data_IF_014018006014
#
_entry.id   IF_014018006014
#
_cell.length_a   1.000
_cell.length_b   1.000
_cell.length_c   1.000
_cell.angle_alpha   90.00
_cell.angle_beta   90.00
_cell.angle_gamma   90.00
#
_symmetry.space_group_name_H-M   'P 1'
#
loop_
_entity.id
_entity.type
_entity.pdbx_description
1 polymer ?
#
# COMPACT_ATOMS: atom_id res chain seq x y z
N UNK A 1 -16.35 14.64 -27.16
CA UNK A 1 -16.85 14.34 -25.46
C UNK A 1 -17.99 15.23 -25.99
N UNK A 2 -18.03 16.03 -26.96
CA UNK A 2 -19.63 17.07 -27.42
C UNK A 2 -20.74 16.14 -28.15
N UNK A 3 -20.11 15.31 -28.68
CA UNK A 3 -21.24 14.44 -29.12
C UNK A 3 -21.57 13.62 -28.28
N UNK A 4 -20.47 13.04 -27.23
CA UNK A 4 -21.14 12.02 -26.02
C UNK A 4 -22.55 12.61 -25.49
N UNK A 5 -21.94 13.93 -25.12
CA UNK A 5 -22.79 14.98 -24.46
C UNK A 5 -24.36 14.65 -25.41
N UNK A 6 -24.44 15.38 -26.04
CA UNK A 6 -25.64 16.22 -27.16
C UNK A 6 -26.42 14.25 -26.90
N UNK A 7 -25.71 12.94 -26.81
CA UNK A 7 -26.09 11.60 -27.12
C UNK A 7 -27.38 11.31 -25.72
N UNK A 8 -26.49 11.68 -24.80
CA UNK A 8 -27.16 12.08 -23.36
C UNK A 8 -27.85 12.81 -23.55
N UNK A 9 -28.39 13.91 -23.98
CA UNK A 9 -29.42 14.79 -23.35
C UNK A 9 -29.14 15.91 -23.22
N UNK A 10 -27.63 16.44 -22.97
CA UNK A 10 -26.92 17.81 -22.26
C UNK A 10 -26.45 18.29 -23.43
N UNK A 11 -26.52 19.92 -23.38
CA UNK A 11 -25.93 20.86 -24.33
C UNK A 11 -24.94 20.57 -24.33
N UNK A 12 -24.21 20.55 -22.90
CA UNK A 12 -22.48 20.97 -22.75
C UNK A 12 -22.21 20.28 -21.80
N UNK A 13 -20.97 20.01 -22.14
CA UNK A 13 -20.16 19.01 -20.46
C UNK A 13 -20.16 20.21 -19.40
N UNK A 14 -20.50 21.20 -19.23
CA UNK A 14 -20.73 21.63 -18.48
C UNK A 14 -21.77 21.59 -17.49
N UNK A 15 -23.42 21.41 -18.70
CA UNK A 15 -24.46 21.04 -18.46
C UNK A 15 -24.32 19.67 -17.42
N UNK A 16 -24.07 18.96 -17.99
CA UNK A 16 -23.85 17.87 -17.72
C UNK A 16 -23.08 17.87 -16.03
N UNK A 17 -21.95 18.61 -16.22
CA UNK A 17 -21.25 18.68 -14.56
C UNK A 17 -22.05 19.11 -13.80
N UNK A 18 -23.39 20.56 -13.85
CA UNK A 18 -24.18 21.19 -13.00
C UNK A 18 -25.17 20.37 -12.74
N UNK A 19 -25.56 19.09 -13.11
CA UNK A 19 -26.25 17.93 -12.74
C UNK A 19 -25.68 16.73 -12.19
N UNK A 20 -24.08 16.26 -12.21
CA UNK A 20 -23.88 15.82 -11.88
C UNK A 20 -23.45 16.37 -9.98
N UNK A 21 -22.68 17.27 -10.17
CA UNK A 21 -22.61 17.76 -8.51
C UNK A 21 -23.80 18.60 -8.06
N UNK A 22 -25.19 18.51 -8.10
CA UNK A 22 -26.72 18.82 -7.97
C UNK A 22 -26.36 19.10 -6.93
N UNK A 23 -26.33 19.75 -5.85
CA UNK A 23 -26.11 19.35 -4.05
C UNK A 23 -27.84 18.52 -3.78
N UNK A 24 -27.40 17.50 -3.40
CA UNK A 24 -28.93 16.95 -3.06
C UNK A 24 -29.36 17.53 -1.62
N UNK A 25 -30.21 18.44 -1.43
CA UNK A 25 -30.46 18.55 -0.17
C UNK A 25 -31.98 17.97 0.45
N UNK A 26 -31.71 17.28 1.61
CA UNK A 26 -32.86 16.51 1.77
C UNK A 26 -34.10 16.64 2.06
N UNK A 27 -34.89 16.18 1.51
CA UNK A 27 -36.30 16.51 1.81
C UNK A 27 -36.77 17.69 0.41
N UNK A 28 -35.90 18.61 -0.33
CA UNK A 28 -36.38 19.01 -1.44
C UNK A 28 -36.21 17.92 -2.83
N UNK A 29 -37.58 18.28 -3.73
CA UNK A 29 -37.95 17.90 -4.61
C UNK A 29 -36.16 18.09 -5.27
N UNK A 30 -36.09 17.10 -6.42
CA UNK A 30 -34.92 17.27 -7.12
C UNK A 30 -35.25 17.48 -8.41
N UNK A 31 -34.99 18.99 -8.80
CA UNK A 31 -35.30 19.78 -9.69
C UNK A 31 -34.60 18.89 -11.09
N UNK A 32 -33.53 17.93 -11.63
CA UNK A 32 -32.70 16.96 -12.05
C UNK A 32 -34.50 16.99 -13.42
N UNK A 33 -34.22 16.66 -14.51
CA UNK A 33 -34.84 15.64 -15.40
C UNK A 33 -34.68 14.06 -15.30
N UNK A 34 -35.99 13.57 -15.54
CA UNK A 34 -35.72 12.20 -15.07
C UNK A 34 -34.25 11.44 -16.15
N UNK A 35 -34.53 11.52 -17.46
CA UNK A 35 -33.49 11.23 -18.42
C UNK A 35 -32.10 12.02 -17.54
N UNK A 36 -31.90 13.20 -16.85
CA UNK A 36 -30.28 14.00 -15.94
C UNK A 36 -30.44 12.74 -15.04
N UNK A 37 -31.10 12.26 -14.38
CA UNK A 37 -30.70 10.99 -13.73
C UNK A 37 -30.86 10.29 -13.83
N UNK A 38 -30.93 9.43 -14.62
CA UNK A 38 -30.94 7.73 -15.21
C UNK A 38 -29.53 8.07 -15.47
N UNK A 39 -29.29 8.93 -16.76
CA UNK A 39 -27.57 9.23 -17.39
C UNK A 39 -26.65 9.56 -16.36
N UNK A 40 -26.69 10.25 -14.92
CA UNK A 40 -25.53 10.37 -13.96
C UNK A 40 -25.67 9.38 -13.65
N UNK A 41 -26.85 8.29 -12.85
CA UNK A 41 -26.68 7.16 -12.58
C UNK A 41 -25.86 6.49 -13.34
N UNK A 42 -26.48 5.96 -14.30
CA UNK A 42 -25.68 5.23 -15.84
C UNK A 42 -24.19 5.58 -15.75
N UNK A 43 -23.80 6.29 -15.37
CA UNK A 43 -22.29 6.65 -15.70
C UNK A 43 -21.34 6.56 -14.47
N UNK A 44 -22.24 7.07 -12.97
CA UNK A 44 -21.35 7.06 -11.87
C UNK A 44 -21.35 5.48 -11.50
N UNK A 45 -22.10 4.27 -11.95
CA UNK A 45 -22.85 3.17 -12.07
C UNK A 45 -21.45 2.46 -12.78
N UNK A 46 -20.74 3.34 -13.85
CA UNK A 46 -20.08 2.29 -14.85
C UNK A 46 -20.73 1.90 -16.28
N UNK A 47 -21.98 1.77 -16.15
CA UNK A 47 -23.29 1.39 -17.33
C UNK A 47 -22.84 2.53 -18.87
N UNK A 48 -22.07 3.29 -18.35
CA UNK A 48 -22.23 4.28 -19.81
C UNK A 48 -20.70 3.99 -20.82
N UNK A 49 -20.94 4.28 -22.29
CA UNK A 49 -19.63 4.52 -23.09
C UNK A 49 -18.34 4.80 -22.48
N UNK A 50 -18.93 5.84 -21.54
CA UNK A 50 -17.52 7.07 -21.12
C UNK A 50 -17.62 6.59 -19.31
N UNK A 51 -16.49 5.67 -18.62
CA UNK A 51 -16.34 5.80 -17.31
C UNK A 51 -15.17 6.84 -16.82
N UNK A 52 -14.77 6.76 -15.43
CA UNK A 52 -14.51 7.64 -15.14
C UNK A 52 -12.90 6.74 -14.93
N UNK A 53 -13.04 5.77 -15.50
CA UNK A 53 -11.61 5.31 -15.76
C UNK A 53 -10.87 5.68 -17.18
N UNK A 54 -11.55 6.46 -17.72
CA UNK A 54 -11.48 7.26 -19.07
C UNK A 54 -10.85 8.54 -19.17
N UNK A 55 -11.88 9.28 -18.12
CA UNK A 55 -11.52 10.76 -17.83
C UNK A 55 -10.34 11.03 -16.91
N UNK A 56 -10.22 10.02 -15.88
CA UNK A 56 -9.16 10.11 -14.78
C UNK A 56 -7.72 10.77 -15.40
N UNK A 57 -7.07 9.55 -16.10
CA UNK A 57 -6.17 9.54 -17.45
C UNK A 57 -6.31 10.75 -18.48
N UNK A 58 -7.19 11.43 -18.68
CA UNK A 58 -7.19 12.38 -20.04
C UNK A 58 -7.00 13.85 -18.99
N UNK A 59 -7.42 13.83 -17.76
CA UNK A 59 -6.93 15.06 -16.94
C UNK A 59 -6.06 15.26 -16.48
N UNK A 60 -5.31 13.56 -16.12
CA UNK A 60 -4.28 13.57 -15.21
C UNK A 60 -2.73 14.20 -16.31
N UNK A 61 -2.82 13.37 -17.95
CA UNK A 61 -2.26 13.60 -18.65
C UNK A 61 -2.12 14.58 -19.52
N UNK A 62 -3.09 15.71 -19.23
CA UNK A 62 -3.04 16.95 -19.93
C UNK A 62 -1.59 18.01 -19.42
N UNK A 63 -1.22 18.55 -20.84
CA UNK A 63 -0.36 19.19 -20.43
C UNK A 63 -0.27 20.56 -19.52
N UNK A 64 -1.80 20.80 -20.12
CA UNK A 64 -2.42 21.93 -18.28
C UNK A 64 -2.72 21.92 -17.11
N UNK A 65 -2.79 20.46 -16.96
CA UNK A 65 -2.86 19.69 -15.40
C UNK A 65 -1.49 19.68 -14.50
N UNK A 66 -0.33 20.19 -15.67
CA UNK A 66 0.83 19.56 -14.77
C UNK A 66 1.74 21.26 -14.24
N UNK A 67 2.56 21.52 -13.48
CA UNK A 67 3.42 22.65 -13.15
C UNK A 67 4.65 22.71 -14.46
N UNK A 68 4.57 23.65 -15.04
CA UNK A 68 5.80 24.25 -15.30
C UNK A 68 7.10 23.21 -14.08
N UNK A 69 8.40 23.31 -14.88
CA UNK A 69 9.69 22.46 -14.20
C UNK A 69 9.60 23.54 -12.75
N UNK A 70 10.37 24.74 -13.48
CA UNK A 70 10.31 25.55 -12.18
C UNK A 70 10.02 25.81 -10.97
N UNK A 71 8.32 25.22 -11.27
CA UNK A 71 7.56 25.39 -9.65
C UNK A 71 7.47 24.08 -8.69
N UNK A 72 8.36 23.97 -8.48
CA UNK A 72 9.05 22.73 -7.25
C UNK A 72 8.26 22.39 -5.94
N UNK A 73 7.42 23.44 -5.81
CA UNK A 73 6.64 23.63 -4.44
C UNK A 73 5.38 22.92 -4.91
N UNK A 74 4.77 22.95 -6.25
CA UNK A 74 3.35 22.17 -6.67
C UNK A 74 3.86 20.70 -6.83
N UNK A 75 5.39 20.84 -7.52
CA UNK A 75 5.19 19.35 -7.96
C UNK A 75 5.85 18.28 -6.89
N UNK A 76 6.46 18.99 -5.73
CA UNK A 76 6.56 18.24 -4.30
C UNK A 76 5.65 18.08 -3.46
N UNK A 77 3.92 18.66 -3.99
CA UNK A 77 3.03 18.39 -3.25
C UNK A 77 2.51 17.30 -4.01
N UNK A 78 2.81 16.61 -5.49
CA UNK A 78 2.54 15.20 -6.05
C UNK A 78 2.75 14.20 -5.27
N UNK A 79 1.98 13.09 -4.19
CA UNK A 79 1.72 12.00 -3.62
C UNK A 79 2.43 12.85 -2.30
N UNK A 80 2.11 13.76 -1.73
CA UNK A 80 1.94 14.08 -0.33
C UNK A 80 0.55 14.07 0.36
N UNK A 81 1.03 12.91 1.01
CA UNK A 81 -0.69 12.31 1.95
C UNK A 81 -0.76 13.41 3.07
N UNK A 82 -0.20 14.41 3.54
CA UNK A 82 -0.41 15.27 4.44
C UNK A 82 -0.81 17.25 4.05
N UNK A 83 -0.20 17.19 2.40
CA UNK A 83 -1.47 18.28 2.32
C UNK A 83 -2.20 18.65 1.84
N UNK A 84 -3.20 19.73 1.95
CA UNK A 84 -4.98 19.77 1.98
C UNK A 84 -5.01 19.72 0.34
N UNK A 85 -5.65 18.94 0.19
CA UNK A 85 -5.80 19.02 -1.44
C UNK A 85 -6.37 20.48 -2.21
N UNK A 86 -7.32 21.37 -1.35
CA UNK A 86 -7.37 23.02 -1.70
C UNK A 86 -6.49 23.56 -1.62
N UNK A 87 -5.34 22.94 -1.17
CA UNK A 87 -4.10 24.33 -1.41
C UNK A 87 -2.91 23.53 -2.49
N UNK A 88 -3.52 22.38 -3.54
CA UNK A 88 -2.98 22.03 -4.67
C UNK A 88 -3.32 22.73 -5.98
N UNK A 89 -2.72 23.70 -6.51
CA UNK A 89 -3.22 24.26 -8.07
C UNK A 89 -3.62 23.70 -8.92
N UNK A 90 -2.47 22.44 -9.17
CA UNK A 90 -2.81 21.42 -9.91
C UNK A 90 -3.26 20.47 -10.35
N UNK A 91 -4.35 20.00 -11.13
CA UNK A 91 -5.12 18.94 -11.47
C UNK A 91 -3.76 17.56 -10.91
N UNK A 92 -2.93 17.67 -11.85
CA UNK A 92 -2.33 16.44 -11.75
C UNK A 92 -2.01 16.07 -10.38
N UNK A 93 -0.94 16.72 -10.01
CA UNK A 93 -0.19 16.93 -8.71
C UNK A 93 -1.62 16.45 -7.31
N UNK A 94 -3.00 17.32 -8.09
CA UNK A 94 -3.81 17.40 -6.69
C UNK A 94 -4.42 15.86 -7.14
N UNK A 95 -5.13 14.94 -8.19
CA UNK A 95 -5.23 13.72 -8.59
C UNK A 95 -3.83 12.63 -7.61
N UNK A 96 -3.32 12.98 -7.52
CA UNK A 96 -1.74 12.17 -7.22
C UNK A 96 -1.81 12.43 -5.52
N UNK A 97 -1.82 13.19 -4.58
CA UNK A 97 -2.34 13.20 -3.57
C UNK A 97 -3.40 12.78 -3.41
N UNK A 98 -4.71 13.17 -3.99
CA UNK A 98 -6.04 12.66 -3.25
C UNK A 98 -5.82 10.96 -3.45
N UNK A 99 -5.25 10.53 -4.92
CA UNK A 99 -4.98 8.77 -4.46
C UNK A 99 -4.06 8.22 -3.81
N UNK A 100 -3.21 8.97 -3.41
CA UNK A 100 -2.12 8.50 -2.30
C UNK A 100 -2.87 8.61 -0.49
N UNK A 101 -4.11 9.62 -0.73
CA UNK A 101 -4.49 9.41 0.76
C UNK A 101 -5.37 8.76 1.05
N UNK A 102 -6.48 8.08 -0.04
CA UNK A 102 -7.25 6.87 -0.38
C UNK A 102 -6.81 5.71 -0.55
N UNK A 103 -5.52 5.26 -1.11
CA UNK A 103 -4.80 4.85 -0.55
C UNK A 103 -4.13 4.17 0.02
N UNK A 104 -3.45 5.44 1.31
CA UNK A 104 -2.64 5.37 1.96
C UNK A 104 -3.70 4.95 3.72
N UNK A 105 -5.08 5.32 3.85
CA UNK A 105 -5.79 5.58 4.57
C UNK A 105 -6.64 3.55 4.57
N UNK A 106 -7.13 3.25 3.39
CA UNK A 106 -7.63 2.10 2.98
C UNK A 106 -5.75 0.61 3.62
N UNK A 107 -4.83 1.21 3.33
CA UNK A 107 -3.70 0.07 3.52
C UNK A 107 -3.59 0.31 4.96
N UNK A 108 -3.25 1.44 5.56
CA UNK A 108 -3.67 1.86 7.23
C UNK A 108 -4.37 0.78 8.02
N UNK A 109 -5.73 0.96 7.50
CA UNK A 109 -7.10 -0.14 8.05
C UNK A 109 -7.21 -1.18 7.58
N UNK A 110 -6.12 -1.72 6.89
CA UNK A 110 -5.98 -3.01 6.22
C UNK A 110 -4.97 -3.88 6.82
N UNK A 111 -3.82 -2.94 7.51
CA UNK A 111 -2.57 -3.31 8.01
C UNK A 111 -2.90 -3.74 9.58
N UNK A 112 -3.85 -2.58 9.98
CA UNK A 112 -4.51 -3.07 11.23
C UNK A 112 -5.79 -3.98 11.03
N UNK A 113 -6.17 -4.63 10.66
CA UNK A 113 -6.73 -5.46 10.55
C UNK A 113 -6.15 -6.83 10.38
N UNK A 114 -5.20 -6.72 9.80
CA UNK A 114 -4.03 -7.93 9.47
C UNK A 114 -2.97 -7.91 10.99
N UNK A 115 -3.09 -7.48 11.84
CA UNK A 115 -1.91 -7.12 12.54
C UNK A 115 -2.99 -7.77 14.06
N UNK A 116 -4.56 -7.91 14.16
CA UNK A 116 -5.02 -8.62 14.65
C UNK A 116 -4.80 -10.04 14.46
N UNK A 117 -5.27 -10.85 15.76
CA UNK A 117 -4.89 -12.62 15.89
C UNK A 117 -6.79 -12.60 15.18
N UNK A 118 -6.78 -13.75 14.40
CA UNK A 118 -8.05 -14.43 14.14
C UNK A 118 -8.86 -14.45 15.11
N UNK A 119 -10.25 -14.87 14.95
CA UNK A 119 -11.19 -15.03 15.92
C UNK A 119 -11.52 -16.37 16.69
N UNK A 120 -11.08 -17.00 15.36
CA UNK A 120 -11.43 -18.16 15.30
C UNK A 120 -10.00 -18.88 15.23
N UNK A 121 -10.19 -20.22 16.40
CA UNK A 121 -9.41 -20.46 17.16
C UNK A 121 -8.76 -21.55 16.05
N UNK A 122 -8.89 -21.75 15.17
CA UNK A 122 -8.16 -22.13 13.60
C UNK A 122 -6.86 -21.57 13.50
N UNK A 123 -6.23 -23.09 13.47
CA UNK A 123 -4.95 -22.60 13.89
C UNK A 123 -4.10 -22.28 12.25
N UNK A 124 -3.93 -20.95 12.47
CA UNK A 124 -2.74 -19.74 11.98
C UNK A 124 -1.60 -19.85 12.47
N UNK A 125 -1.22 -21.28 12.29
CA UNK A 125 0.30 -21.39 12.95
C UNK A 125 1.49 -20.39 12.14
N UNK A 126 0.81 -19.49 11.54
CA UNK A 126 1.65 -18.33 11.18
C UNK A 126 1.73 -17.19 12.18
N UNK A 127 1.48 -17.57 13.19
CA UNK A 127 1.97 -16.78 14.26
C UNK A 127 2.66 -17.06 15.49
N UNK A 128 4.33 -17.49 14.89
CA UNK A 128 5.08 -17.83 16.13
C UNK A 128 5.31 -16.99 17.23
N UNK A 129 4.79 -17.25 18.55
CA UNK A 129 4.99 -16.46 19.56
C UNK A 129 6.36 -17.48 20.27
N UNK A 130 7.54 -16.57 20.39
CA UNK A 130 8.49 -16.43 20.89
C UNK A 130 7.90 -16.30 22.48
N UNK A 131 8.12 -17.28 23.39
CA UNK A 131 7.35 -16.63 24.65
C UNK A 131 8.82 -16.89 25.33
N UNK A 132 9.51 -15.96 25.85
CA UNK A 132 11.02 -15.88 26.93
C UNK A 132 10.42 -16.13 28.17
N UNK A 133 9.03 -16.68 28.46
CA UNK A 133 8.51 -17.22 29.68
C UNK A 133 8.22 -18.40 29.48
N UNK A 134 8.99 -19.32 30.18
CA UNK A 134 9.47 -20.89 30.05
C UNK A 134 8.02 -20.97 30.27
N UNK A 135 7.04 -20.94 31.09
CA UNK A 135 6.15 -22.25 31.64
C UNK A 135 4.81 -21.33 32.07
N UNK A 136 3.55 -21.06 31.02
CA UNK A 136 2.39 -21.04 31.32
C UNK A 136 1.89 -22.44 31.33
N UNK A 137 1.05 -22.25 32.34
CA UNK A 137 0.09 -24.31 32.14
C UNK A 137 -0.12 -24.03 31.47
N UNK A 138 -0.68 -23.33 30.32
CA UNK A 138 -1.80 -23.52 29.23
C UNK A 138 -1.02 -23.54 27.67
N UNK A 139 0.52 -23.62 27.69
CA UNK A 139 1.53 -23.71 26.58
C UNK A 139 1.98 -24.57 25.92
N UNK A 140 1.26 -24.72 25.00
CA UNK A 140 1.96 -26.29 24.57
C UNK A 140 3.39 -25.73 23.88
N UNK A 141 4.43 -26.93 23.97
CA UNK A 141 5.80 -27.10 23.70
C UNK A 141 5.81 -27.66 22.46
N UNK A 142 5.92 -26.79 21.34
CA UNK A 142 5.89 -26.80 20.23
C UNK A 142 7.60 -27.14 19.32
N UNK A 143 7.61 -28.72 19.01
CA UNK A 143 8.77 -29.38 18.35
C UNK A 143 9.26 -28.70 17.10
N UNK A 144 10.53 -28.51 16.57
CA UNK A 144 11.02 -27.74 15.82
C UNK A 144 9.99 -28.72 14.63
N UNK A 145 9.73 -29.98 14.27
CA UNK A 145 8.79 -30.90 13.52
C UNK A 145 7.55 -30.33 13.34
N UNK A 146 6.86 -29.79 14.85
CA UNK A 146 6.01 -29.29 14.74
C UNK A 146 5.41 -27.86 14.03
N UNK A 147 6.43 -27.34 13.62
CA UNK A 147 6.87 -26.08 12.83
C UNK A 147 6.80 -26.44 11.44
N UNK A 148 5.62 -26.73 11.17
CA UNK A 148 5.70 -26.87 9.67
C UNK A 148 5.38 -25.14 9.04
N UNK A 149 6.48 -24.51 9.04
CA UNK A 149 6.11 -22.92 7.99
C UNK A 149 7.49 -22.71 7.20
N UNK A 150 6.55 -22.74 6.07
CA UNK A 150 7.87 -22.10 4.81
C UNK A 150 7.56 -20.42 4.85
N UNK A 151 8.59 -20.10 4.80
CA UNK A 151 8.45 -18.45 4.30
C UNK A 151 7.45 -18.43 3.24
N UNK A 152 7.59 -18.91 2.25
CA UNK A 152 6.32 -19.07 0.55
C UNK A 152 4.92 -18.87 1.49
N UNK A 153 4.52 -20.15 2.47
CA UNK A 153 2.82 -20.37 2.63
C UNK A 153 2.80 -18.94 3.37
N UNK A 154 3.60 -18.46 4.11
CA UNK A 154 3.31 -17.23 4.89
C UNK A 154 3.26 -16.45 3.91
N UNK A 155 3.77 -15.80 3.01
CA UNK A 155 3.95 -15.12 2.05
C UNK A 155 2.54 -14.95 1.49
N UNK A 156 2.35 -16.26 0.75
CA UNK A 156 0.69 -16.96 0.47
C UNK A 156 -0.32 -16.26 0.85
N UNK A 157 -0.04 -16.65 2.10
CA UNK A 157 -1.09 -16.39 3.31
C UNK A 157 -1.50 -15.18 3.43
N UNK A 158 -0.45 -13.90 3.43
CA UNK A 158 -0.41 -12.65 3.59
C UNK A 158 -0.86 -11.72 2.04
N UNK A 159 -0.54 -12.70 1.43
CA UNK A 159 -1.46 -11.74 0.10
C UNK A 159 -2.13 -12.17 -0.57
N UNK A 160 -3.29 -13.17 0.03
CA UNK A 160 -4.54 -13.49 -0.16
C UNK A 160 -5.40 -12.95 1.02
N UNK A 161 -4.82 -12.81 2.28
CA UNK A 161 -5.51 -11.73 3.35
C UNK A 161 -5.61 -10.14 2.61
N UNK A 162 -4.56 -9.25 2.05
CA UNK A 162 -4.41 -8.43 1.46
C UNK A 162 -3.78 -8.27 0.32
N UNK A 163 -4.14 -8.26 -0.99
CA UNK A 163 -3.74 -7.43 -2.35
C UNK A 163 -2.85 -6.37 -1.89
N UNK A 164 -3.80 -5.53 -1.57
CA UNK A 164 -2.95 -3.83 -1.46
C UNK A 164 -2.07 -3.84 -0.79
N UNK A 165 -1.92 -4.29 0.52
CA UNK A 165 -0.53 -4.26 1.29
C UNK A 165 0.60 -5.08 0.58
N UNK A 166 -0.06 -6.33 0.18
CA UNK A 166 1.26 -7.23 -0.31
C UNK A 166 1.88 -6.30 -1.61
N UNK A 167 0.67 -5.67 -2.34
CA UNK A 167 1.48 -5.33 -3.31
C UNK A 167 2.73 -4.43 -3.13
N UNK A 168 1.98 -3.14 -1.62
CA UNK A 168 2.85 -2.12 -1.47
C UNK A 168 3.99 -2.86 -0.77
N UNK A 169 3.87 -3.73 -0.42
CA UNK A 169 5.25 -4.42 0.73
C UNK A 169 5.93 -5.10 -0.21
N UNK A 170 5.75 -5.75 -1.53
CA UNK A 170 6.67 -6.04 -2.93
C UNK A 170 7.07 -4.46 -3.49
N UNK A 171 6.87 -4.02 -3.38
CA UNK A 171 7.04 -2.31 -3.93
C UNK A 171 8.10 -1.71 -2.78
N UNK A 172 8.21 -2.27 -1.45
CA UNK A 172 9.60 -1.80 -0.87
C UNK A 172 10.54 -3.04 -0.70
N UNK A 173 10.19 -4.45 -0.50
CA UNK A 173 10.96 -5.06 -0.11
C UNK A 173 11.48 -6.30 -0.94
N UNK A 174 10.88 -6.13 -2.17
CA UNK A 174 11.39 -7.06 -3.41
C UNK A 174 12.40 -6.62 -3.71
N UNK A 175 13.55 -7.34 -4.56
CA UNK A 175 14.79 -7.38 -4.99
C UNK A 175 14.30 -7.26 -6.50
N UNK A 176 15.43 -5.68 -6.53
CA UNK A 176 14.49 -5.42 -8.61
C UNK A 176 15.96 -5.83 -8.97
N UNK A 177 14.97 -6.10 -10.59
CA UNK A 177 16.28 -5.90 -11.58
C UNK A 177 15.95 -5.10 -12.49
N UNK A 178 16.36 -3.93 -13.32
CA UNK A 178 15.66 -3.02 -14.12
C UNK A 178 14.11 -3.13 -14.00
N UNK A 179 13.98 -2.66 -12.47
CA UNK A 179 12.60 -2.51 -12.17
C UNK A 179 11.40 -3.03 -12.01
N UNK A 180 11.93 -5.00 -12.02
CA UNK A 180 11.16 -5.51 -12.14
C UNK A 180 11.16 -6.81 -11.13
N UNK A 181 10.60 -7.14 -9.64
CA UNK A 181 10.95 -8.17 -9.39
C UNK A 181 11.50 -9.40 -9.68
N UNK A 182 12.81 -9.71 -8.75
CA UNK A 182 13.02 -10.78 -9.24
C UNK A 182 13.67 -11.95 -7.48
N UNK A 183 13.40 -12.71 -7.83
CA UNK A 183 13.53 -13.95 -7.15
C UNK A 183 14.37 -14.19 -6.97
N UNK A 184 15.16 -13.89 -5.83
CA UNK A 184 16.52 -14.33 -5.68
C UNK A 184 16.18 -16.19 -5.12
N UNK A 185 16.74 -16.78 -6.15
CA UNK A 185 16.76 -18.30 -5.42
C UNK A 185 18.31 -18.37 -4.42
N UNK A 186 17.97 -18.40 -3.57
CA UNK A 186 18.79 -18.79 -2.51
C UNK A 186 19.83 -19.60 -2.88
N UNK A 187 21.15 -19.61 -3.26
CA UNK A 187 21.70 -21.17 -3.02
C UNK A 187 21.81 -21.62 -1.16
N UNK A 188 21.38 -22.71 -1.47
CA UNK A 188 21.75 -23.00 0.18
C UNK A 188 22.96 -23.15 0.38
N UNK A 189 23.37 -22.02 1.65
CA UNK A 189 24.68 -22.15 2.69
C UNK A 189 24.58 -23.09 2.79
N UNK A 190 25.84 -24.52 2.66
CA UNK A 190 25.48 -25.07 3.55
C UNK A 190 25.49 -25.55 5.22
N UNK A 191 24.32 -25.75 5.63
CA UNK A 191 24.51 -25.73 7.26
C UNK A 191 25.79 -26.68 7.78
N UNK A 192 26.61 -26.06 8.01
CA UNK A 192 27.63 -26.83 9.22
C UNK A 192 27.26 -26.98 10.40
N UNK A 193 26.60 -28.32 10.69
CA UNK A 193 25.97 -28.84 12.38
C UNK A 193 28.07 -29.49 12.18
N UNK A 194 27.92 -28.38 13.76
CA UNK A 194 29.11 -29.25 14.59
C UNK A 194 27.93 -29.76 15.73
N UNK A 195 28.38 -31.20 15.71
CA UNK A 195 27.99 -31.76 17.11
C UNK A 195 28.64 -31.44 18.12
N UNK A 196 28.20 -30.57 19.05
CA UNK A 196 28.93 -30.15 20.13
C UNK A 196 28.17 -29.63 21.40
N UNK A 197 27.57 -30.54 22.19
CA UNK A 197 26.66 -30.88 23.30
C UNK A 197 26.42 -29.45 24.35
N UNK A 198 26.64 -28.13 23.62
CA UNK A 198 26.56 -26.99 23.76
C UNK A 198 26.08 -26.09 22.43
N UNK A 199 24.84 -25.66 22.38
CA UNK A 199 24.77 -25.45 20.96
C UNK A 199 24.60 -23.74 21.40
N UNK A 200 25.36 -22.69 21.40
CA UNK A 200 25.22 -21.20 21.17
C UNK A 200 25.19 -20.66 19.81
N UNK A 201 24.12 -20.28 19.04
CA UNK A 201 24.00 -19.37 17.92
C UNK A 201 24.91 -18.22 18.17
N UNK A 202 26.01 -18.01 17.72
CA UNK A 202 26.61 -16.52 17.70
C UNK A 202 26.54 -15.95 16.29
N UNK A 203 26.12 -14.85 15.66
CA UNK A 203 25.88 -14.55 14.71
C UNK A 203 27.74 -14.02 14.12
N UNK A 204 28.20 -14.68 13.56
CA UNK A 204 29.50 -14.08 12.81
C UNK A 204 28.88 -12.43 12.05
N UNK A 205 29.28 -11.42 12.61
CA UNK A 205 29.78 -9.93 12.12
C UNK A 205 31.05 -10.00 11.63
N UNK A 206 31.09 -9.99 10.17
CA UNK A 206 32.06 -9.39 9.22
C UNK A 206 32.98 -8.65 10.72
N UNK A 207 34.43 -9.36 10.96
CA UNK A 207 35.61 -8.39 11.37
C UNK A 207 36.10 -7.79 10.05
N UNK A 208 36.27 -7.12 9.73
CA UNK A 208 37.34 -5.93 8.82
C UNK A 208 38.42 -6.15 9.65
N UNK A 209 39.69 -6.49 8.85
CA UNK A 209 40.73 -5.96 9.73
C UNK A 209 41.07 -4.75 10.10
N UNK A 210 41.28 -4.75 11.03
CA UNK A 210 41.74 -2.71 11.64
C UNK A 210 42.90 -3.26 12.15
N UNK A 211 44.40 -3.49 11.40
CA UNK A 211 45.60 -2.94 12.65
C UNK A 211 45.79 -2.43 13.70
N UNK A 212 46.23 -3.42 14.63
CA UNK A 212 47.04 -2.79 16.37
C UNK A 212 47.49 -1.83 16.12
N UNK A 213 47.15 -0.77 16.90
CA UNK A 213 48.28 0.15 18.36
C UNK A 213 48.23 0.24 19.53
N UNK A 214 48.14 -0.14 20.40
CA UNK A 214 48.77 -0.20 21.65
C UNK A 214 48.43 1.54 22.31
N UNK A 215 47.97 1.88 23.65
CA UNK A 215 48.69 2.61 24.70
C UNK A 215 47.31 3.38 25.12
N UNK A 216 47.17 3.33 26.15
CA UNK A 216 47.92 2.75 27.51
C UNK A 216 47.54 4.09 27.93
N UNK A 217 47.15 4.86 28.87
CA UNK A 217 46.99 5.21 29.95
C UNK A 217 45.46 5.73 30.99
N UNK A 218 45.72 5.61 32.32
CA UNK A 218 45.18 5.36 33.06
C UNK A 218 44.37 7.12 33.47
N UNK A 219 42.64 6.41 33.82
CA UNK A 219 42.09 7.34 35.03
C UNK A 219 42.04 6.71 36.36
N UNK A 220 42.45 7.59 37.50
CA UNK A 220 42.41 7.72 38.80
C UNK A 220 41.09 8.44 38.78
N UNK A 221 40.94 8.65 40.00
CA UNK A 221 39.05 9.10 40.25
C UNK A 221 39.09 10.55 40.39
#
# INVERSE_FOLDING_TARGET
MDDVMKNWGFRSLGDFLAALFHPRVRGEKDNRSSRHRQVVAAFLQGRSNVAMADIIPLIYNHLKSRPKRLNTAERSAAFSPYKRLTQIRFAAPCLSAWATRIVGDAAYARVGKMARKPKDGSRNRRHLRASTNGRSPNTQVVDWEDVEFTVDELAHGYKDEDQLVWFLTECFAGSRKNGKVVVKKTRPHPVVCYYSQYLQIIPKCRQHPRSLAYKGDQLKF
#
